data_IF_263407155765
#
_entry.id   IF_263407155765
#
_cell.length_a   1.000
_cell.length_b   1.000
_cell.length_c   1.000
_cell.angle_alpha   90.00
_cell.angle_beta   90.00
_cell.angle_gamma   90.00
#
_symmetry.space_group_name_H-M   'P 1'
#
loop_
_entity.id
_entity.type
_entity.pdbx_description
1 polymer ?
#
# COMPACT_ATOMS: atom_id res chain seq x y z
N UNK A 1 -19.26 -28.36 -10.71
CA UNK A 1 -19.08 -28.10 -9.11
C UNK A 1 -17.09 -28.37 -8.55
N UNK A 2 -17.15 -27.61 -8.51
CA UNK A 2 -15.38 -27.64 -8.21
C UNK A 2 -14.79 -25.86 -7.49
N UNK A 3 -15.92 -26.46 -6.24
CA UNK A 3 -15.26 -25.15 -4.99
C UNK A 3 -14.82 -25.67 -3.62
N UNK A 4 -15.00 -27.11 -4.07
CA UNK A 4 -13.97 -27.71 -2.80
C UNK A 4 -12.88 -28.22 -2.44
N UNK A 5 -11.71 -27.98 -3.14
CA UNK A 5 -10.47 -28.16 -3.30
C UNK A 5 -9.61 -26.66 -2.42
N UNK A 6 -10.25 -25.29 -2.19
CA UNK A 6 -9.98 -24.27 -1.96
C UNK A 6 -10.37 -23.83 -0.59
N UNK A 7 -12.03 -23.99 -0.47
CA UNK A 7 -12.21 -23.14 0.31
C UNK A 7 -11.30 -23.67 2.07
N UNK A 8 -11.34 -24.71 2.87
CA UNK A 8 -10.53 -24.74 3.58
C UNK A 8 -9.44 -23.87 3.72
N UNK A 9 -8.68 -23.74 2.86
CA UNK A 9 -7.26 -23.22 2.51
C UNK A 9 -7.65 -21.58 2.94
N UNK A 10 -8.77 -21.28 1.79
CA UNK A 10 -9.20 -19.73 1.96
C UNK A 10 -9.41 -19.41 3.53
N UNK A 11 -9.91 -20.45 4.45
CA UNK A 11 -10.94 -19.90 5.66
C UNK A 11 -9.62 -20.11 6.24
N UNK A 12 -8.80 -20.78 6.39
CA UNK A 12 -7.67 -20.57 7.05
C UNK A 12 -6.86 -19.74 7.22
N UNK A 13 -6.79 -19.27 6.03
CA UNK A 13 -5.96 -17.95 5.56
C UNK A 13 -6.66 -16.86 6.19
N UNK A 14 -7.90 -16.57 5.92
CA UNK A 14 -8.70 -15.69 6.27
C UNK A 14 -8.79 -15.20 7.73
N UNK A 15 -8.45 -16.69 8.25
CA UNK A 15 -8.69 -16.85 10.29
C UNK A 15 -7.03 -16.33 10.48
N UNK A 16 -5.99 -16.61 9.45
CA UNK A 16 -4.47 -16.39 10.18
C UNK A 16 -4.63 -14.72 9.76
N UNK A 17 -4.84 -14.14 8.49
CA UNK A 17 -4.95 -12.62 8.22
C UNK A 17 -6.01 -11.79 9.26
N UNK A 18 -7.16 -12.21 9.56
CA UNK A 18 -7.67 -11.79 10.92
C UNK A 18 -7.52 -11.48 11.96
N UNK A 19 -6.01 -12.84 12.53
CA UNK A 19 -5.32 -12.60 13.51
C UNK A 19 -4.20 -11.64 13.87
N UNK A 20 -3.98 -10.90 12.57
CA UNK A 20 -3.02 -10.10 12.87
C UNK A 20 -3.20 -8.92 13.05
N UNK A 21 -2.40 -8.30 14.01
CA UNK A 21 -2.61 -7.25 14.54
C UNK A 21 -2.13 -6.45 13.41
N UNK A 22 -2.85 -5.15 12.86
CA UNK A 22 -2.98 -4.06 11.88
C UNK A 22 -2.50 -2.75 12.67
N UNK A 23 -1.89 -2.26 12.43
CA UNK A 23 -1.15 -0.89 12.46
C UNK A 23 -1.95 0.14 11.84
N UNK A 24 -1.88 1.05 12.40
CA UNK A 24 -2.57 2.15 12.09
C UNK A 24 -1.74 3.50 11.92
N UNK A 25 -1.15 4.10 10.87
CA UNK A 25 -0.43 5.48 11.17
C UNK A 25 -1.80 6.40 10.11
N UNK A 26 -2.10 7.94 11.31
CA UNK A 26 -2.69 8.80 11.15
C UNK A 26 -1.84 9.49 10.15
N UNK A 27 -2.38 10.16 9.07
CA UNK A 27 -1.58 11.44 8.81
C UNK A 27 -2.20 12.48 7.97
N UNK A 28 -1.29 13.49 7.10
CA UNK A 28 -1.96 14.32 6.49
C UNK A 28 -1.72 14.28 4.96
N UNK A 29 -2.47 13.97 3.87
CA UNK A 29 -2.24 13.74 2.65
C UNK A 29 -2.07 15.14 1.95
N UNK A 30 -1.18 15.07 0.70
CA UNK A 30 -0.83 16.90 -0.06
C UNK A 30 -2.25 17.52 -0.27
N UNK A 31 -3.06 16.91 -0.33
CA UNK A 31 -4.99 18.43 -0.36
C UNK A 31 -5.47 18.24 1.11
N UNK A 32 -4.28 18.35 2.33
CA UNK A 32 -4.99 18.85 3.79
C UNK A 32 -5.84 17.51 4.52
N UNK A 33 -5.72 16.65 3.40
CA UNK A 33 -7.28 15.67 4.17
C UNK A 33 -6.16 14.80 4.96
N UNK A 34 -7.14 14.21 6.30
CA UNK A 34 -6.63 13.16 7.12
C UNK A 34 -6.83 11.75 6.89
N UNK A 35 -5.60 10.98 6.45
CA UNK A 35 -5.85 9.75 6.02
C UNK A 35 -5.67 8.53 6.67
N UNK A 36 -6.00 7.82 7.05
CA UNK A 36 -5.41 6.54 7.79
C UNK A 36 -5.01 5.38 6.90
N UNK A 37 -3.29 4.88 7.10
CA UNK A 37 -3.30 4.03 6.91
C UNK A 37 -3.22 2.72 7.44
N UNK A 38 -3.46 1.38 7.05
CA UNK A 38 -3.34 0.38 7.74
C UNK A 38 -2.08 -0.56 7.06
N UNK A 39 -1.45 -0.89 7.90
CA UNK A 39 -0.48 -1.43 7.77
C UNK A 39 -0.21 -3.01 8.69
N UNK A 40 0.24 -3.96 8.01
CA UNK A 40 0.67 -5.10 8.37
C UNK A 40 1.51 -5.07 9.22
N UNK A 41 1.77 -6.16 10.04
CA UNK A 41 3.50 -5.74 11.11
C UNK A 41 4.47 -5.76 9.95
N UNK A 42 4.94 -6.51 8.92
CA UNK A 42 6.13 -6.51 7.97
C UNK A 42 6.16 -4.72 7.56
N UNK A 43 4.93 -4.75 6.91
CA UNK A 43 4.82 -3.10 5.84
C UNK A 43 5.27 -1.62 7.54
N UNK A 44 4.64 -1.69 8.93
CA UNK A 44 4.91 -1.17 9.64
C UNK A 44 6.09 -1.18 10.41
N UNK A 45 7.01 -2.50 10.22
CA UNK A 45 8.87 -2.46 10.45
C UNK A 45 9.73 -1.74 9.40
N UNK A 46 8.90 -1.73 8.07
CA UNK A 46 9.99 -1.14 7.37
C UNK A 46 9.55 0.17 7.51
N UNK A 47 8.47 0.94 7.56
CA UNK A 47 8.13 2.09 7.37
C UNK A 47 8.63 2.79 8.85
N UNK A 48 8.98 2.14 9.66
CA UNK A 48 9.21 2.57 10.92
C UNK A 48 10.91 2.95 11.10
N UNK A 49 11.43 1.85 9.90
CA UNK A 49 12.94 2.11 9.91
C UNK A 49 13.40 3.24 8.89
N UNK A 50 12.71 3.14 8.02
CA UNK A 50 12.69 4.80 7.13
C UNK A 50 12.33 5.75 7.81
N UNK A 51 11.54 5.64 8.93
CA UNK A 51 11.40 7.08 9.81
C UNK A 51 12.57 7.38 10.68
N UNK A 52 12.93 6.09 11.28
CA UNK A 52 14.41 5.99 11.96
C UNK A 52 15.53 6.93 10.97
N UNK A 53 15.57 6.23 10.21
CA UNK A 53 16.61 6.87 9.21
C UNK A 53 16.86 8.33 8.88
N UNK A 54 15.68 8.75 8.83
CA UNK A 54 15.43 10.19 8.10
C UNK A 54 15.09 11.01 9.58
N UNK A 55 15.00 10.27 10.23
CA UNK A 55 14.67 10.98 12.18
C UNK A 55 14.05 11.87 12.07
N UNK A 56 12.18 10.90 11.14
CA UNK A 56 11.29 11.92 11.03
C UNK A 56 10.13 10.90 11.25
N UNK A 57 8.88 11.46 11.76
CA UNK A 57 8.09 10.75 12.20
C UNK A 57 7.37 9.74 10.86
N UNK A 58 6.74 8.50 11.12
CA UNK A 58 6.11 7.60 10.50
C UNK A 58 5.22 8.49 9.43
N UNK A 59 4.19 9.46 10.46
CA UNK A 59 3.15 10.13 9.47
C UNK A 59 3.95 11.17 8.43
N UNK A 60 4.85 12.01 8.74
CA UNK A 60 5.20 12.46 7.95
C UNK A 60 6.26 11.77 6.47
N UNK A 61 7.06 10.15 6.88
CA UNK A 61 7.07 9.49 6.19
C UNK A 61 6.05 9.59 4.81
N UNK A 62 4.87 9.31 5.61
CA UNK A 62 3.94 8.88 4.43
C UNK A 62 3.42 10.31 3.92
N UNK A 63 3.37 11.82 4.47
CA UNK A 63 3.32 12.81 3.87
C UNK A 63 4.28 12.63 2.57
N UNK A 64 5.52 12.50 2.60
CA UNK A 64 6.46 12.45 1.59
C UNK A 64 6.23 11.74 0.54
N UNK A 65 5.77 10.63 1.03
CA UNK A 65 5.63 8.96 -0.20
C UNK A 65 4.47 9.83 -0.92
N UNK A 66 3.39 10.69 -0.13
CA UNK A 66 2.12 11.18 -1.50
C UNK A 66 2.60 11.91 -2.24
N UNK A 67 4.42 12.27 -1.97
CA UNK A 67 4.80 12.94 -3.42
C UNK A 67 5.20 12.49 -4.54
N UNK A 68 5.63 10.96 -4.23
CA UNK A 68 6.43 10.34 -4.90
C UNK A 68 5.60 10.06 -5.86
N UNK A 69 6.28 10.12 -7.38
CA UNK A 69 5.32 9.70 -8.39
C UNK A 69 5.40 8.63 -8.63
N UNK A 70 4.19 7.97 -8.58
CA UNK A 70 3.52 7.04 -9.49
C UNK A 70 4.06 6.52 -10.64
N UNK A 71 5.29 6.40 -11.23
CA UNK A 71 5.56 5.64 -12.39
C UNK A 71 4.46 4.74 -12.96
N UNK A 72 3.57 5.05 -14.06
CA UNK A 72 2.74 3.77 -14.25
C UNK A 72 3.51 3.69 -15.39
N UNK A 73 3.32 2.22 -15.17
CA UNK A 73 4.27 0.84 -15.95
C UNK A 73 2.73 1.12 -17.26
N UNK A 74 3.00 1.68 -17.90
CA UNK A 74 2.26 1.60 -19.59
C UNK A 74 1.67 2.74 -20.16
N UNK A 75 1.51 3.83 -19.62
CA UNK A 75 1.54 4.78 -21.48
C UNK A 75 2.50 4.36 -22.50
N UNK A 76 1.92 3.62 -23.11
CA UNK A 76 1.75 3.69 -24.18
C UNK A 76 1.59 4.67 -25.00
N UNK A 77 2.73 5.33 -25.68
CA UNK A 77 2.61 6.43 -26.05
C UNK A 77 1.42 6.08 -27.68
N UNK A 78 0.74 7.12 -28.00
CA UNK A 78 -0.22 7.17 -29.09
C UNK A 78 1.23 7.10 -30.07
N UNK A 79 0.45 5.89 -30.97
CA UNK A 79 1.64 5.31 -31.84
C UNK A 79 0.71 6.18 -32.83
N UNK A 80 1.43 7.03 -33.48
CA UNK A 80 0.44 7.94 -34.71
C UNK A 80 -0.39 7.28 -36.27
N UNK A 81 -1.14 6.52 -36.17
CA UNK A 81 -1.73 5.66 -37.20
C UNK A 81 -2.54 7.21 -38.08
N UNK A 82 -1.59 6.59 -39.28
CA UNK A 82 -2.54 7.14 -40.69
C UNK A 82 -2.04 8.73 -40.80
N UNK A 83 -0.90 8.46 -42.08
CA UNK A 83 -1.17 9.59 -43.64
C UNK A 83 -0.26 8.73 -44.32
N UNK A 84 -0.58 8.59 -46.16
CA UNK A 84 -1.72 8.18 -46.58
C UNK A 84 -1.60 7.04 -47.81
#
# INVERSE_FOLDING_TARGET
MQIEIDEPTFLRDLVKVSRQKIHQVKWIDRDGTERVTRLSLPEHARLNTIAHGRKISMSEVMRQAAHVPVVQPGRKSPQPDAEA
#
